data_IF_295969680007
#
_entry.id   IF_295969680007
#
_cell.length_a   1.000
_cell.length_b   1.000
_cell.length_c   1.000
_cell.angle_alpha   90.00
_cell.angle_beta   90.00
_cell.angle_gamma   90.00
#
_symmetry.space_group_name_H-M   'P 1'
#
loop_
_entity.id
_entity.type
_entity.pdbx_description
1 polymer ?
#
# COMPACT_ATOMS: atom_id res chain seq x y z
N UNK A 1 -13.95 1.66 -2.56
CA UNK A 1 -15.11 1.54 -1.06
C UNK A 1 -13.59 0.56 -0.80
N UNK A 2 -13.49 0.70 0.15
CA UNK A 2 -12.38 -0.01 1.40
C UNK A 2 -13.19 -1.31 1.78
N UNK A 3 -13.87 -1.45 1.76
CA UNK A 3 -15.04 -2.27 2.56
C UNK A 3 -14.97 -3.62 1.44
N UNK A 4 -14.15 -4.46 0.91
CA UNK A 4 -14.01 -5.40 0.20
C UNK A 4 -14.04 -6.84 0.65
N UNK A 5 -14.42 -8.04 0.00
CA UNK A 5 -14.09 -9.52 0.85
C UNK A 5 -14.04 -9.46 2.26
N UNK A 6 -13.18 -10.00 3.00
CA UNK A 6 -13.46 -10.20 4.14
C UNK A 6 -13.33 -9.27 5.14
N UNK A 7 -12.87 -7.73 4.93
CA UNK A 7 -13.26 -6.53 5.23
C UNK A 7 -14.38 -5.86 5.15
N UNK A 8 -15.37 -6.68 4.27
CA UNK A 8 -16.69 -5.88 4.37
C UNK A 8 -17.46 -7.07 5.39
N UNK A 9 -16.95 -8.33 5.02
CA UNK A 9 -17.98 -9.40 6.28
C UNK A 9 -17.71 -9.32 7.57
N UNK A 10 -16.00 -9.60 7.48
CA UNK A 10 -15.91 -8.80 8.93
C UNK A 10 -16.21 -8.41 10.01
N UNK A 11 -16.75 -6.98 9.31
CA UNK A 11 -16.93 -5.88 9.58
C UNK A 11 -18.53 -5.80 10.01
N UNK A 12 -19.51 -6.04 8.85
CA UNK A 12 -20.60 -6.22 8.43
C UNK A 12 -21.64 -7.24 8.58
N UNK A 13 -21.01 -8.35 8.58
CA UNK A 13 -21.96 -9.81 8.03
C UNK A 13 -21.15 -10.87 8.16
N UNK A 14 -20.60 -11.48 9.67
CA UNK A 14 -19.57 -12.49 9.53
C UNK A 14 -20.10 -13.72 9.63
N UNK A 15 -21.49 -13.58 9.71
CA UNK A 15 -22.57 -15.12 9.67
C UNK A 15 -22.81 -15.23 8.27
N UNK A 16 -22.51 -14.56 7.50
CA UNK A 16 -22.45 -14.80 5.93
C UNK A 16 -21.61 -15.77 4.95
N UNK A 17 -20.47 -15.80 5.69
CA UNK A 17 -19.39 -16.67 5.43
C UNK A 17 -19.08 -17.61 6.49
N UNK A 18 -18.57 -18.64 5.26
CA UNK A 18 -18.65 -20.06 5.95
C UNK A 18 -16.85 -20.46 6.13
N UNK A 19 -16.34 -20.06 5.36
CA UNK A 19 -14.76 -20.53 5.32
C UNK A 19 -13.92 -18.68 5.40
N UNK A 20 -13.89 -17.99 6.86
CA UNK A 20 -12.84 -17.39 7.34
C UNK A 20 -11.75 -16.39 5.98
N UNK A 21 -11.56 -15.54 5.73
CA UNK A 21 -10.16 -15.35 4.88
C UNK A 21 -8.97 -16.30 5.85
N UNK A 22 -8.01 -16.62 5.12
CA UNK A 22 -7.09 -17.39 5.90
C UNK A 22 -7.13 -18.89 6.18
N UNK A 23 -8.56 -19.12 6.26
CA UNK A 23 -8.68 -20.36 6.38
C UNK A 23 -8.15 -21.52 5.38
N UNK A 24 -7.33 -22.71 5.96
CA UNK A 24 -6.75 -23.60 5.01
C UNK A 24 -7.32 -24.91 5.95
N UNK A 25 -6.67 -25.98 5.31
CA UNK A 25 -6.81 -27.49 5.39
C UNK A 25 -5.78 -27.68 5.58
N UNK A 26 -4.85 -28.75 6.10
CA UNK A 26 -3.81 -29.63 6.15
C UNK A 26 -3.99 -30.73 6.86
N UNK A 27 -2.85 -31.67 6.07
CA UNK A 27 -3.02 -32.84 6.56
C UNK A 27 -1.67 -33.43 7.98
N UNK A 28 -1.56 -31.87 8.22
CA UNK A 28 -1.05 -31.85 9.97
C UNK A 28 -2.01 -31.13 11.01
N UNK A 29 -1.58 -30.97 12.21
CA UNK A 29 -1.78 -29.95 13.22
C UNK A 29 -0.45 -28.89 13.45
N UNK A 30 -1.16 -28.00 13.82
CA UNK A 30 -0.29 -26.77 14.45
C UNK A 30 -1.20 -26.11 15.73
N UNK A 31 0.39 -25.70 16.80
CA UNK A 31 0.13 -25.05 17.99
C UNK A 31 1.00 -23.85 17.63
N UNK A 32 0.54 -22.41 17.74
CA UNK A 32 0.88 -21.20 17.90
C UNK A 32 1.09 -20.29 18.84
N UNK A 33 1.77 -19.79 19.57
CA UNK A 33 2.08 -18.87 20.34
C UNK A 33 2.69 -17.70 20.12
N UNK A 34 2.20 -16.59 20.56
CA UNK A 34 3.27 -14.99 20.68
C UNK A 34 4.07 -15.20 21.99
N UNK A 35 5.31 -15.42 21.48
CA UNK A 35 6.83 -15.09 22.76
C UNK A 35 7.33 -14.25 22.76
N UNK A 36 6.75 -13.12 21.95
CA UNK A 36 7.49 -11.67 22.08
C UNK A 36 6.55 -10.41 21.80
N UNK A 37 6.65 -9.36 22.12
CA UNK A 37 5.94 -8.50 20.89
C UNK A 37 6.30 -6.74 21.65
N UNK A 38 6.71 -6.12 20.55
CA UNK A 38 6.93 -5.00 21.35
C UNK A 38 7.23 -3.64 20.21
N UNK A 39 7.34 -2.22 20.67
CA UNK A 39 7.22 -1.48 19.72
C UNK A 39 8.31 -0.69 19.85
N UNK A 40 9.14 -0.55 18.84
CA UNK A 40 10.50 0.60 18.74
C UNK A 40 10.34 0.83 17.80
N UNK A 41 11.00 2.18 17.86
CA UNK A 41 11.31 3.10 16.62
C UNK A 41 9.91 3.18 15.56
N UNK A 42 8.37 3.43 15.89
CA UNK A 42 7.35 3.25 14.90
C UNK A 42 7.26 2.43 14.62
N UNK A 43 7.67 0.92 14.70
CA UNK A 43 8.25 -0.63 14.12
C UNK A 43 7.59 -1.63 15.30
N UNK A 44 6.44 -2.24 14.78
CA UNK A 44 6.38 -3.47 15.91
C UNK A 44 6.69 -4.81 15.18
N UNK A 45 7.24 -5.27 16.13
CA UNK A 45 7.66 -6.42 16.09
C UNK A 45 6.69 -7.58 16.93
N UNK A 46 6.61 -8.48 16.23
CA UNK A 46 5.73 -9.83 16.75
C UNK A 46 5.83 -11.02 16.79
N UNK A 47 7.13 -11.78 17.43
CA UNK A 47 7.37 -13.42 17.27
C UNK A 47 6.42 -14.45 17.98
N UNK A 48 6.01 -14.97 16.94
CA UNK A 48 5.34 -16.76 16.99
C UNK A 48 5.89 -17.54 17.41
N UNK A 49 6.45 -17.88 18.02
CA UNK A 49 6.55 -19.75 17.77
C UNK A 49 5.64 -20.92 17.24
N UNK A 50 5.64 -21.44 16.50
CA UNK A 50 4.68 -22.27 15.65
C UNK A 50 5.37 -23.82 15.64
N UNK A 51 4.75 -24.62 16.17
CA UNK A 51 5.40 -26.10 16.53
C UNK A 51 3.89 -27.28 15.85
N UNK A 52 4.46 -28.44 15.40
CA UNK A 52 4.02 -28.80 13.98
C UNK A 52 3.89 -30.14 15.16
N UNK A 53 2.29 -30.55 15.52
CA UNK A 53 2.38 -31.04 16.88
C UNK A 53 0.92 -32.60 15.82
N UNK A 54 1.07 -32.39 14.56
CA UNK A 54 0.14 -33.68 13.86
C UNK A 54 1.46 -34.79 13.58
N UNK A 55 0.92 -35.65 12.86
CA UNK A 55 2.03 -36.89 12.15
C UNK A 55 2.55 -36.24 11.17
N UNK A 56 2.33 -35.61 10.16
CA UNK A 56 3.35 -35.36 8.90
C UNK A 56 3.45 -34.05 8.93
N UNK A 57 4.80 -33.81 7.64
CA UNK A 57 5.79 -32.75 7.89
C UNK A 57 4.53 -31.36 6.89
N UNK A 58 4.78 -30.33 7.48
CA UNK A 58 3.79 -29.26 7.15
C UNK A 58 4.14 -28.37 7.66
N UNK A 59 3.47 -26.82 6.44
CA UNK A 59 3.47 -25.33 6.51
C UNK A 59 2.27 -25.02 7.47
N UNK A 60 3.22 -23.98 8.08
CA UNK A 60 1.99 -22.82 8.61
C UNK A 60 2.08 -21.87 7.96
N UNK A 61 0.93 -20.78 8.34
CA UNK A 61 0.71 -19.41 8.28
C UNK A 61 0.43 -18.75 9.50
N UNK A 62 1.29 -17.71 9.70
CA UNK A 62 0.72 -16.59 10.60
C UNK A 62 0.62 -15.76 10.13
N UNK A 63 -0.67 -15.02 10.34
CA UNK A 63 -1.34 -13.58 9.86
C UNK A 63 -1.44 -12.68 10.98
N UNK A 64 -0.98 -11.76 10.79
CA UNK A 64 -1.34 -10.23 11.54
C UNK A 64 -2.21 -9.47 11.04
N UNK A 65 -3.29 -9.01 11.86
CA UNK A 65 -4.62 -8.27 11.50
C UNK A 65 -4.37 -6.98 12.67
N UNK A 66 -4.76 -5.59 12.03
CA UNK A 66 -4.63 -4.44 12.66
C UNK A 66 -6.42 -4.65 12.55
N UNK A 67 -6.66 -3.74 14.29
CA UNK A 67 -7.83 -3.56 14.59
C UNK A 67 -7.87 -1.96 15.29
N UNK A 68 -7.75 -1.24 14.29
CA UNK A 68 -7.73 0.15 14.44
C UNK A 68 -8.77 0.91 15.08
N UNK A 69 -8.60 2.20 15.81
CA UNK A 69 -10.02 2.77 16.74
C UNK A 69 -10.75 3.25 15.12
N UNK A 70 -12.12 3.06 15.07
CA UNK A 70 -13.06 3.63 14.44
C UNK A 70 -12.72 4.86 13.63
N UNK A 71 -12.50 5.60 14.97
CA UNK A 71 -12.68 7.29 14.69
C UNK A 71 -13.11 8.33 14.16
N UNK A 72 -13.12 9.11 13.46
CA UNK A 72 -14.09 9.72 13.05
C UNK A 72 -13.94 9.29 11.14
N UNK A 73 -13.02 8.45 10.59
CA UNK A 73 -13.08 8.13 9.38
C UNK A 73 -14.37 6.78 9.08
N UNK A 74 -13.92 5.50 9.98
CA UNK A 74 -14.75 4.62 10.35
C UNK A 74 -13.92 3.68 9.27
N UNK A 75 -13.85 2.62 9.72
CA UNK A 75 -12.54 1.41 9.57
C UNK A 75 -13.06 -0.21 9.24
N UNK A 76 -12.38 -0.97 8.38
CA UNK A 76 -12.58 -2.49 8.74
C UNK A 76 -12.23 -2.58 9.97
N UNK A 77 -13.07 -3.85 10.43
CA UNK A 77 -12.85 -4.49 12.32
C UNK A 77 -11.44 -5.00 11.98
N UNK A 78 -10.73 -5.72 10.66
CA UNK A 78 -9.82 -6.28 11.17
C UNK A 78 -9.30 -6.00 9.37
N UNK A 79 -7.82 -5.96 9.41
CA UNK A 79 -6.87 -5.43 8.37
C UNK A 79 -5.87 -6.50 8.41
N UNK A 80 -5.45 -7.07 7.23
CA UNK A 80 -4.51 -7.83 7.20
C UNK A 80 -3.16 -6.87 6.97
N UNK A 81 -2.01 -6.79 8.24
CA UNK A 81 -0.99 -5.74 8.03
C UNK A 81 0.38 -6.62 7.76
N UNK A 82 0.57 -7.60 7.98
CA UNK A 82 1.47 -8.58 7.93
C UNK A 82 1.35 -10.40 7.46
N UNK A 83 2.23 -11.17 7.52
CA UNK A 83 2.34 -12.57 7.63
C UNK A 83 3.65 -13.02 7.51
N UNK A 84 3.43 -14.20 7.58
CA UNK A 84 5.13 -15.26 7.38
C UNK A 84 4.92 -16.48 7.48
N UNK A 85 5.29 -17.44 7.01
CA UNK A 85 5.14 -18.69 6.58
C UNK A 85 6.43 -19.47 7.31
N UNK A 86 5.80 -20.70 7.73
CA UNK A 86 7.14 -21.46 8.00
C UNK A 86 7.59 -21.94 7.11
N UNK A 87 9.33 -22.70 7.66
CA UNK A 87 9.70 -23.95 6.68
C UNK A 87 8.92 -24.95 6.83
N UNK A 88 8.98 -25.71 6.09
CA UNK A 88 8.50 -27.44 6.26
C UNK A 88 8.96 -28.39 7.46
N UNK A 89 7.98 -28.28 8.71
CA UNK A 89 8.20 -28.15 9.71
C UNK A 89 8.26 -30.08 10.02
N UNK A 90 9.03 -31.06 10.35
CA UNK A 90 9.13 -32.42 10.59
C UNK A 90 7.47 -32.54 11.98
N UNK A 91 6.93 -33.21 12.30
CA UNK A 91 6.11 -33.71 13.46
C UNK A 91 7.69 -33.47 14.44
N UNK A 92 6.47 -32.98 15.79
CA UNK A 92 6.85 -32.14 16.69
C UNK A 92 8.37 -31.22 16.85
N UNK A 93 9.15 -30.48 15.49
CA UNK A 93 9.19 -29.51 15.23
C UNK A 93 8.88 -28.11 15.38
N UNK A 94 9.95 -27.02 15.85
CA UNK A 94 9.00 -25.72 16.12
C UNK A 94 10.07 -24.52 15.03
N UNK A 95 9.58 -23.58 14.75
CA UNK A 95 9.88 -22.54 14.01
C UNK A 95 9.54 -20.92 15.16
N UNK A 96 10.32 -20.61 15.23
CA UNK A 96 9.60 -19.24 15.40
C UNK A 96 9.72 -18.00 14.33
N UNK A 97 8.53 -17.91 14.28
CA UNK A 97 8.25 -16.17 13.17
C UNK A 97 8.45 -15.00 13.43
N UNK A 98 9.63 -14.46 13.04
CA UNK A 98 9.41 -12.60 13.30
C UNK A 98 9.00 -11.69 12.24
N UNK A 99 7.58 -11.47 12.73
CA UNK A 99 6.74 -10.10 12.02
C UNK A 99 6.84 -9.56 11.87
N UNK A 100 7.21 -8.23 11.15
CA UNK A 100 7.45 -6.58 11.40
C UNK A 100 6.17 -5.84 10.97
N UNK A 101 5.68 -4.92 11.28
CA UNK A 101 4.69 -4.19 10.77
C UNK A 101 5.11 -2.47 11.03
N UNK A 102 5.17 -1.68 10.28
CA UNK A 102 5.64 -0.15 10.18
C UNK A 102 4.30 0.61 11.26
N UNK A 103 4.12 0.97 11.79
CA UNK A 103 2.83 1.94 12.78
C UNK A 103 2.19 2.83 11.30
N UNK A 104 3.41 3.57 10.72
CA UNK A 104 2.87 4.32 9.69
C UNK A 104 1.81 3.66 8.51
N UNK A 105 2.05 2.37 8.01
CA UNK A 105 1.11 1.58 7.48
C UNK A 105 -0.42 0.88 7.87
N UNK A 106 -0.64 1.48 8.83
CA UNK A 106 -1.53 1.43 9.46
C UNK A 106 -2.41 2.81 9.29
N UNK A 107 -2.23 3.39 8.79
CA UNK A 107 -2.54 5.05 8.66
C UNK A 107 -3.92 4.84 7.68
N UNK A 108 -4.66 6.10 7.79
CA UNK A 108 -6.00 5.74 6.85
C UNK A 108 -5.87 7.34 5.89
N UNK A 109 -6.32 6.99 4.89
CA UNK A 109 -6.43 8.29 4.33
C UNK A 109 -7.92 8.90 4.68
N UNK A 110 -7.60 10.47 4.84
CA UNK A 110 -9.02 11.19 4.91
C UNK A 110 -9.00 11.84 3.59
N UNK A 111 -9.70 11.72 2.74
CA UNK A 111 -9.90 12.79 1.66
C UNK A 111 -11.01 13.97 1.86
N UNK A 112 -12.12 13.73 3.06
CA UNK A 112 -12.55 14.85 3.31
C UNK A 112 -12.24 16.40 4.13
N UNK A 113 -11.59 15.96 5.02
CA UNK A 113 -10.65 16.64 6.22
C UNK A 113 -11.72 16.47 7.05
N UNK A 114 -12.36 15.45 7.73
CA UNK A 114 -13.36 15.31 8.85
C UNK A 114 -12.45 14.72 9.91
N UNK A 115 -11.25 14.90 9.97
CA UNK A 115 -9.99 14.26 10.68
C UNK A 115 -9.55 15.79 11.24
N UNK A 116 -9.88 16.92 10.44
CA UNK A 116 -9.11 18.33 10.54
C UNK A 116 -7.81 18.46 9.13
N UNK A 117 -7.65 17.35 8.83
CA UNK A 117 -6.45 16.68 7.91
C UNK A 117 -6.52 16.62 6.67
N UNK A 118 -7.25 16.81 5.44
CA UNK A 118 -7.49 16.92 4.39
C UNK A 118 -6.47 16.24 3.03
N UNK A 119 -6.45 15.24 2.20
CA UNK A 119 -5.99 14.34 1.51
C UNK A 119 -4.61 14.01 2.67
N UNK A 120 -5.12 13.94 3.55
CA UNK A 120 -3.46 13.14 4.39
C UNK A 120 -3.84 11.79 4.98
N UNK A 121 -2.66 11.12 4.37
CA UNK A 121 -2.65 9.94 5.49
C UNK A 121 -2.55 10.12 7.55
N UNK A 122 -3.68 9.65 7.63
CA UNK A 122 -3.43 10.13 9.43
C UNK A 122 -3.56 8.72 10.41
N UNK A 123 -2.69 8.53 11.27
CA UNK A 123 -3.51 7.78 12.48
C UNK A 123 -4.35 8.46 13.39
N UNK A 124 -5.34 8.02 13.31
CA UNK A 124 -6.60 8.38 14.38
C UNK A 124 -6.39 8.40 16.16
N UNK A 125 -6.40 9.24 16.93
CA UNK A 125 -6.49 8.91 17.88
C UNK A 125 -7.06 7.86 18.55
N UNK A 126 -6.62 6.94 19.84
CA UNK A 126 -6.86 5.81 19.95
C UNK A 126 -6.27 4.46 20.19
N UNK A 127 -6.99 3.61 20.79
CA UNK A 127 -6.36 2.20 20.77
C UNK A 127 -5.92 1.64 19.69
N UNK A 128 -5.12 0.93 18.88
CA UNK A 128 -4.56 0.13 18.07
C UNK A 128 -4.47 -1.29 18.33
N UNK A 129 -4.89 -2.63 18.15
CA UNK A 129 -4.59 -3.90 18.30
C UNK A 129 -3.99 -4.71 17.37
N UNK A 130 -2.82 -5.14 17.43
CA UNK A 130 -2.30 -6.36 16.65
C UNK A 130 -2.59 -7.42 17.25
N UNK A 131 -3.60 -8.23 16.08
CA UNK A 131 -3.76 -9.64 15.97
C UNK A 131 -3.05 -10.18 15.80
N UNK A 132 -3.06 -12.04 15.87
CA UNK A 132 -2.07 -12.80 15.04
C UNK A 132 -2.80 -13.91 15.21
N UNK A 133 -2.84 -15.01 14.20
CA UNK A 133 -3.33 -16.43 13.87
C UNK A 133 -3.19 -16.87 12.56
N UNK A 134 -4.15 -17.89 12.22
CA UNK A 134 -4.19 -18.52 10.83
C UNK A 134 -4.83 -18.03 10.38
N UNK A 135 -5.97 -17.36 10.60
CA UNK A 135 -6.94 -16.44 10.40
C UNK A 135 -7.92 -15.92 10.15
N UNK A 136 -8.55 -14.97 10.08
CA UNK A 136 -9.34 -13.80 10.85
C UNK A 136 -10.29 -13.70 11.51
N UNK A 137 -10.24 -14.68 11.79
CA UNK A 137 -11.28 -15.14 13.36
C UNK A 137 -10.25 -15.63 14.45
N UNK A 138 -9.42 -16.59 13.89
CA UNK A 138 -8.56 -17.16 15.10
C UNK A 138 -7.89 -16.32 15.92
N UNK A 139 -7.77 -15.07 14.64
CA UNK A 139 -6.72 -14.39 15.25
C UNK A 139 -6.81 -13.53 16.34
N UNK A 140 -6.06 -13.74 17.93
CA UNK A 140 -6.55 -13.39 18.61
C UNK A 140 -5.25 -12.21 19.19
N UNK A 141 -5.33 -10.90 20.32
CA UNK A 141 -4.95 -9.95 20.46
C UNK A 141 -3.96 -10.42 21.12
N UNK A 142 -2.28 -10.01 20.09
CA UNK A 142 -0.67 -10.22 20.44
C UNK A 142 -0.28 -8.97 20.82
N UNK A 143 -0.58 -7.85 20.16
CA UNK A 143 -0.20 -6.10 21.06
C UNK A 143 -1.15 -5.42 20.73
N UNK A 144 -0.89 -4.39 21.71
CA UNK A 144 -1.87 -2.84 21.50
C UNK A 144 -1.23 -2.09 22.15
N UNK A 145 -1.15 -0.63 21.44
CA UNK A 145 -0.65 0.72 21.83
C UNK A 145 -1.73 1.75 21.66
N UNK A 146 -1.18 2.91 21.81
CA UNK A 146 -1.79 3.63 21.84
C UNK A 146 -1.74 5.25 21.16
N UNK A 147 -2.57 5.85 20.28
CA UNK A 147 -2.17 7.42 19.82
C UNK A 147 -2.90 8.37 20.59
N UNK A 148 -2.14 9.01 21.27
CA UNK A 148 -2.54 10.14 21.98
C UNK A 148 -3.47 10.96 21.19
N UNK A 149 -2.79 11.30 20.12
CA UNK A 149 -4.01 12.92 19.48
C UNK A 149 -3.79 12.27 17.63
N UNK A 150 -4.41 12.69 16.61
CA UNK A 150 -4.55 11.93 15.40
C UNK A 150 -3.17 12.93 14.56
N UNK A 151 -2.47 12.05 14.26
CA UNK A 151 -1.41 12.40 13.79
C UNK A 151 -1.20 12.42 11.84
N UNK A 152 -0.83 13.19 11.63
CA UNK A 152 -0.52 13.09 9.90
C UNK A 152 0.52 11.90 9.59
N UNK A 153 0.57 11.17 8.83
CA UNK A 153 1.81 10.39 8.47
C UNK A 153 1.96 10.56 7.79
N UNK A 154 1.68 11.37 6.08
CA UNK A 154 1.58 11.85 5.04
C UNK A 154 0.63 12.70 4.57
N UNK A 155 0.92 14.09 4.13
CA UNK A 155 0.68 15.17 3.47
C UNK A 155 0.45 14.83 1.98
N UNK A 156 -0.46 15.03 1.56
CA UNK A 156 -0.29 14.21 -0.25
C UNK A 156 -1.57 15.68 -0.63
N UNK A 157 -2.07 15.77 -2.24
CA UNK A 157 -2.31 16.74 -2.71
C UNK A 157 -3.86 16.27 -3.06
N UNK A 158 -5.19 16.44 -3.44
CA UNK A 158 -6.22 15.92 -3.98
C UNK A 158 -5.80 15.29 -5.59
N UNK A 159 -5.85 14.48 -5.09
CA UNK A 159 -5.91 13.86 -7.04
C UNK A 159 -6.30 12.49 -7.15
N UNK A 160 -7.11 12.43 -8.16
CA UNK A 160 -7.78 11.40 -8.46
C UNK A 160 -8.80 11.50 -7.85
N UNK A 161 -9.77 12.31 -7.15
CA UNK A 161 -10.78 12.50 -6.51
C UNK A 161 -11.99 12.03 -7.66
N UNK A 162 -13.25 11.93 -7.28
CA UNK A 162 -14.63 11.77 -8.46
C UNK A 162 -14.57 13.03 -8.79
N UNK A 163 -15.24 13.35 -9.90
CA UNK A 163 -16.25 14.52 -10.59
C UNK A 163 -17.37 14.36 -10.33
N UNK A 164 -17.67 12.67 -10.12
CA UNK A 164 -19.79 12.38 -10.22
C UNK A 164 -19.51 12.54 -8.78
N UNK A 165 -20.57 12.56 -7.98
CA UNK A 165 -21.35 12.06 -6.69
C UNK A 165 -21.72 11.10 -6.87
N UNK A 166 -21.16 10.14 -5.72
CA UNK A 166 -21.51 8.99 -5.03
C UNK A 166 -21.75 8.82 -3.74
N UNK A 167 -21.99 7.55 -3.36
CA UNK A 167 -21.98 7.16 -1.63
C UNK A 167 -20.82 5.83 -1.60
N UNK A 168 -20.23 6.27 -0.39
CA UNK A 168 -19.66 4.82 0.30
C UNK A 168 -20.05 4.05 1.14
N UNK A 169 -19.84 2.90 1.58
CA UNK A 169 -20.37 2.66 2.84
C UNK A 169 -19.33 2.92 3.74
N UNK A 170 -19.69 3.39 5.35
CA UNK A 170 -19.38 3.75 6.60
C UNK A 170 -19.88 2.82 7.39
N UNK A 171 -18.61 2.40 8.52
CA UNK A 171 -19.36 1.26 9.55
C UNK A 171 -20.11 2.50 10.91
N UNK A 172 -21.44 2.32 11.27
CA UNK A 172 -22.02 2.79 12.12
C UNK A 172 -22.26 1.80 13.17
N UNK A 173 -21.64 2.03 14.62
CA UNK A 173 -21.88 1.40 16.00
C UNK A 173 -23.16 1.48 15.74
N UNK A 174 -23.98 -0.05 15.87
CA UNK A 174 -25.48 -0.05 16.50
C UNK A 174 -25.74 0.04 17.82
N UNK A 175 -26.51 0.60 18.47
CA UNK A 175 -27.06 0.67 19.72
C UNK A 175 -26.50 -0.35 20.94
N UNK A 176 -26.57 -1.66 20.55
CA UNK A 176 -26.06 -2.61 21.80
C UNK A 176 -24.45 -2.86 21.84
N UNK A 177 -23.68 -2.06 20.61
CA UNK A 177 -22.19 -1.60 20.33
C UNK A 177 -21.76 -3.02 19.96
N UNK A 178 -22.69 -4.21 19.67
CA UNK A 178 -21.79 -5.58 19.16
C UNK A 178 -21.50 -5.62 17.74
N UNK A 179 -22.53 -4.79 16.94
CA UNK A 179 -22.10 -5.31 15.69
C UNK A 179 -22.07 -3.64 15.12
N UNK A 180 -21.45 -3.48 13.36
CA UNK A 180 -21.23 -2.41 12.72
C UNK A 180 -22.44 -2.62 12.04
N UNK A 181 -23.12 -1.68 11.07
CA UNK A 181 -23.84 -1.59 10.33
C UNK A 181 -23.50 -0.97 9.40
N UNK A 182 -23.83 -1.15 8.02
CA UNK A 182 -23.35 -0.13 7.14
C UNK A 182 -24.39 0.95 6.57
N UNK A 183 -23.84 2.21 6.85
CA UNK A 183 -24.27 3.55 6.51
C UNK A 183 -23.99 4.35 5.26
N UNK A 184 -24.56 4.72 5.08
CA UNK A 184 -23.80 5.82 3.04
C UNK A 184 -23.62 7.02 3.54
N UNK A 185 -22.28 7.29 3.28
CA UNK A 185 -22.04 8.65 3.52
C UNK A 185 -21.56 9.38 1.63
N UNK A 186 -21.79 10.60 1.84
CA UNK A 186 -21.51 11.04 0.34
C UNK A 186 -19.78 11.02 0.66
N UNK A 187 -19.19 10.79 -1.12
CA UNK A 187 -17.97 11.07 -1.17
C UNK A 187 -17.64 12.50 -1.41
N UNK A 188 -16.35 12.94 -0.93
CA UNK A 188 -16.21 14.53 -1.32
C UNK A 188 -15.45 14.49 -3.21
N UNK A 189 -16.37 15.05 -4.02
CA UNK A 189 -15.82 15.45 -5.32
C UNK A 189 -14.88 16.22 -5.21
N UNK A 190 -14.14 16.46 -6.57
CA UNK A 190 -12.53 17.15 -7.28
C UNK A 190 -13.24 18.64 -7.05
N UNK A 191 -12.37 19.23 -6.27
CA UNK A 191 -12.57 20.81 -5.68
C UNK A 191 -11.23 21.60 -6.38
N UNK A 192 -9.67 20.55 -7.22
CA UNK A 192 -8.79 20.93 -7.80
C UNK A 192 -9.13 21.08 -9.58
N UNK A 193 -8.83 22.25 -10.04
CA UNK A 193 -8.91 22.60 -11.05
C UNK A 193 -7.69 21.78 -11.78
N UNK A 194 -7.48 21.21 -12.49
CA UNK A 194 -6.31 20.29 -12.94
C UNK A 194 -5.48 20.85 -13.96
N UNK A 195 -5.64 21.54 -14.85
CA UNK A 195 -5.07 22.55 -15.75
C UNK A 195 -4.81 23.46 -14.46
N UNK A 196 -4.91 24.21 -14.16
CA UNK A 196 -4.05 25.47 -12.60
C UNK A 196 -3.27 24.45 -12.14
N UNK A 197 -3.42 23.41 -11.54
CA UNK A 197 -2.70 22.31 -10.79
C UNK A 197 -1.60 22.21 -11.92
N UNK A 198 -1.58 21.79 -12.78
CA UNK A 198 -0.67 21.11 -13.91
C UNK A 198 0.54 22.16 -14.27
N UNK A 199 -0.74 23.67 -14.69
CA UNK A 199 0.41 25.05 -15.06
C UNK A 199 1.35 25.34 -13.71
N UNK A 200 0.53 24.97 -12.65
CA UNK A 200 1.33 25.63 -11.50
C UNK A 200 2.57 24.48 -11.35
N UNK A 201 2.46 23.19 -11.62
CA UNK A 201 3.94 22.47 -10.99
C UNK A 201 4.23 22.16 -12.43
N UNK A 202 4.23 23.02 -13.72
CA UNK A 202 5.37 22.54 -14.71
C UNK A 202 6.66 23.20 -13.74
N UNK A 203 7.56 22.24 -14.80
CA UNK A 203 9.46 22.87 -14.04
C UNK A 203 9.58 24.00 -15.08
N UNK A 204 10.35 24.59 -14.44
CA UNK A 204 11.68 25.75 -14.65
C UNK A 204 11.88 25.32 -15.83
N UNK A 205 11.72 25.94 -17.01
CA UNK A 205 12.73 26.13 -18.03
C UNK A 205 14.03 26.00 -18.37
N UNK A 206 14.20 24.50 -18.83
CA UNK A 206 16.05 24.52 -18.91
C UNK A 206 16.03 25.24 -20.27
N UNK A 207 16.63 26.47 -20.76
CA UNK A 207 17.03 26.80 -21.60
C UNK A 207 18.71 26.18 -22.62
N UNK A 208 18.52 26.09 -23.88
CA UNK A 208 19.10 25.34 -24.67
C UNK A 208 20.52 25.66 -24.73
N UNK A 209 21.91 24.95 -24.64
CA UNK A 209 22.82 25.68 -24.43
C UNK A 209 23.70 25.12 -25.89
N UNK A 210 23.00 24.45 -27.06
CA UNK A 210 24.05 23.79 -27.36
C UNK A 210 24.73 22.31 -27.14
N UNK A 211 25.33 21.44 -27.55
CA UNK A 211 26.27 20.37 -27.48
C UNK A 211 27.17 20.53 -26.64
N UNK A 212 27.02 20.23 -25.48
CA UNK A 212 28.45 20.40 -24.40
C UNK A 212 29.23 19.15 -25.06
N UNK A 213 28.98 17.88 -25.07
CA UNK A 213 29.37 17.01 -25.09
C UNK A 213 29.54 16.32 -23.83
N UNK A 214 28.62 16.57 -22.94
CA UNK A 214 28.04 16.00 -21.27
C UNK A 214 27.77 14.88 -21.83
N UNK A 215 27.53 13.54 -21.10
CA UNK A 215 27.49 12.34 -20.90
C UNK A 215 26.60 11.53 -19.96
N UNK A 216 25.90 11.30 -19.60
CA UNK A 216 25.13 10.69 -18.85
C UNK A 216 25.90 9.79 -17.69
N UNK A 217 27.01 9.63 -18.18
CA UNK A 217 28.20 8.76 -17.08
C UNK A 217 28.88 10.20 -16.48
N UNK A 218 28.77 11.70 -16.91
CA UNK A 218 29.11 12.28 -16.22
C UNK A 218 28.01 12.97 -15.13
N UNK A 219 26.80 12.53 -15.63
CA UNK A 219 25.95 13.17 -14.51
C UNK A 219 26.30 12.23 -13.20
N UNK A 220 26.33 10.76 -13.55
CA UNK A 220 26.13 9.47 -12.76
C UNK A 220 27.48 9.89 -12.05
N UNK A 221 28.67 10.23 -12.31
CA UNK A 221 30.10 10.37 -11.90
C UNK A 221 29.94 11.90 -10.62
N UNK A 222 29.03 12.55 -10.59
CA UNK A 222 28.55 14.06 -10.19
C UNK A 222 29.33 14.86 -10.92
N UNK A 223 30.09 15.26 -11.84
CA UNK A 223 30.81 15.83 -12.68
C UNK A 223 30.20 16.68 -13.13
N UNK A 224 28.87 16.53 -13.82
CA UNK A 224 27.40 17.82 -14.34
C UNK A 224 26.17 17.29 -13.69
N UNK A 225 25.54 18.32 -13.62
CA UNK A 225 24.12 17.93 -13.39
C UNK A 225 23.32 17.21 -14.30
N UNK A 226 21.90 17.22 -13.98
CA UNK A 226 21.00 16.37 -15.04
C UNK A 226 20.41 17.73 -15.80
N UNK A 227 20.29 18.74 -15.23
CA UNK A 227 19.84 20.09 -15.72
C UNK A 227 20.88 20.05 -16.97
N UNK A 228 22.02 20.77 -16.51
CA UNK A 228 23.00 20.80 -17.99
C UNK A 228 23.48 20.13 -18.54
N UNK A 229 23.25 17.96 -18.36
CA UNK A 229 23.03 17.49 -19.40
C UNK A 229 21.58 17.68 -20.46
N UNK A 230 20.27 17.66 -19.95
CA UNK A 230 18.98 18.37 -20.89
C UNK A 230 19.50 18.95 -21.48
N UNK A 231 19.70 20.53 -21.11
CA UNK A 231 20.39 21.97 -21.63
C UNK A 231 21.32 21.61 -23.15
N UNK A 232 21.56 20.42 -23.16
CA UNK A 232 22.66 20.50 -24.56
C UNK A 232 21.61 19.64 -25.52
N UNK A 233 20.78 19.31 -25.04
CA UNK A 233 19.51 18.28 -25.85
C UNK A 233 18.94 18.93 -27.01
N UNK A 234 18.63 19.26 -27.98
CA UNK A 234 17.71 19.71 -28.81
C UNK A 234 15.78 19.34 -28.85
N UNK A 235 15.38 20.06 -28.55
CA UNK A 235 13.69 19.52 -28.85
C UNK A 235 13.36 18.11 -29.40
N UNK A 236 14.05 17.95 -30.43
CA UNK A 236 14.08 16.82 -31.07
C UNK A 236 14.32 15.78 -30.45
N UNK A 237 16.02 15.27 -29.96
CA UNK A 237 16.17 14.39 -29.42
C UNK A 237 15.53 14.24 -27.67
N UNK A 238 15.03 15.38 -26.92
CA UNK A 238 14.02 15.22 -26.48
C UNK A 238 12.69 14.66 -26.82
N UNK A 239 12.27 14.84 -27.85
CA UNK A 239 10.79 14.09 -27.99
C UNK A 239 11.46 12.83 -28.43
N UNK A 240 12.33 12.59 -29.24
CA UNK A 240 12.91 10.97 -29.52
C UNK A 240 13.23 9.79 -28.28
N UNK A 241 13.05 10.52 -26.82
CA UNK A 241 13.02 9.64 -25.34
C UNK A 241 12.38 9.68 -25.13
N UNK A 242 11.17 11.29 -25.16
CA UNK A 242 10.00 10.86 -24.84
C UNK A 242 9.26 9.76 -25.58
N UNK A 243 9.07 9.79 -26.81
CA UNK A 243 8.33 8.98 -27.01
C UNK A 243 9.34 7.38 -27.42
N UNK A 244 10.32 7.61 -27.50
CA UNK A 244 10.76 6.46 -27.98
C UNK A 244 11.30 5.95 -29.61
N UNK A 245 12.34 5.78 -30.27
CA UNK A 245 12.45 5.51 -31.14
C UNK A 245 11.98 3.62 -31.23
N UNK A 246 11.61 3.53 -32.39
CA UNK A 246 11.00 1.78 -32.85
C UNK A 246 12.51 1.34 -33.20
N UNK A 247 12.53 -0.15 -32.79
CA UNK A 247 13.75 -0.97 -33.11
C UNK A 247 14.33 -0.79 -34.51
N UNK A 248 13.66 0.28 -35.72
CA UNK A 248 13.65 -0.05 -37.20
C UNK A 248 14.44 1.92 -37.38
N UNK A 249 14.23 2.46 -36.24
CA UNK A 249 15.19 3.67 -36.69
C UNK A 249 16.78 3.51 -36.57
N UNK A 250 17.29 4.19 -37.66
CA UNK A 250 18.84 4.72 -37.55
C UNK A 250 19.32 5.41 -36.37
N UNK A 251 18.55 5.99 -35.69
CA UNK A 251 19.15 6.11 -34.65
C UNK A 251 19.14 6.01 -33.18
N UNK A 252 18.93 4.57 -33.16
CA UNK A 252 18.58 3.27 -32.03
C UNK A 252 19.26 2.66 -32.38
N UNK A 253 20.09 2.18 -31.67
CA UNK A 253 21.22 1.38 -31.22
C UNK A 253 21.04 0.21 -30.28
N UNK A 254 20.34 -0.98 -30.78
CA UNK A 254 20.17 -2.18 -29.67
C UNK A 254 21.34 -1.72 -27.95
N UNK A 255 20.66 -1.89 -26.89
CA UNK A 255 20.61 -1.49 -25.83
C UNK A 255 21.13 -0.02 -25.47
N UNK A 256 20.14 0.90 -26.32
CA UNK A 256 20.17 2.09 -25.72
C UNK A 256 18.19 2.33 -24.87
N UNK A 257 18.51 3.33 -23.85
CA UNK A 257 17.02 3.55 -23.52
C UNK A 257 15.95 3.53 -24.15
N UNK A 258 15.85 3.70 -25.35
CA UNK A 258 15.11 4.03 -26.33
C UNK A 258 14.89 3.17 -27.02
N UNK A 259 15.74 2.11 -26.84
CA UNK A 259 15.08 0.60 -27.68
C UNK A 259 14.92 -0.37 -26.72
N UNK A 260 14.40 -0.44 -25.33
CA UNK A 260 14.51 -1.09 -23.78
C UNK A 260 13.04 -0.37 -23.35
N UNK A 261 13.05 0.96 -23.58
CA UNK A 261 11.87 1.31 -22.04
C UNK A 261 10.57 2.35 -23.06
N UNK A 262 11.40 2.52 -23.72
CA UNK A 262 10.68 3.81 -25.08
C UNK A 262 9.56 3.16 -25.67
N UNK A 263 8.36 4.14 -25.70
CA UNK A 263 7.33 3.74 -26.43
C UNK A 263 7.82 4.17 -27.72
N UNK A 264 8.06 1.96 -27.90
CA UNK A 264 8.41 2.12 -29.36
C UNK A 264 7.09 2.32 -30.68
N UNK A 265 6.89 2.77 -31.42
CA UNK A 265 5.69 2.62 -31.65
C UNK A 265 4.63 0.91 -32.14
N UNK A 266 5.48 0.14 -31.72
CA UNK A 266 5.12 -0.93 -31.89
C UNK A 266 4.51 -1.64 -29.91
N UNK A 267 5.34 -0.75 -28.86
CA UNK A 267 5.31 -0.89 -27.65
C UNK A 267 3.97 0.07 -27.04
N UNK A 268 3.27 1.49 -28.36
CA UNK A 268 2.09 2.41 -28.16
C UNK A 268 0.95 1.38 -28.67
N UNK A 269 1.22 0.59 -30.02
CA UNK A 269 0.19 -0.34 -30.26
C UNK A 269 -0.65 -1.36 -29.18
N UNK A 270 0.32 -1.77 -28.73
CA UNK A 270 0.31 -2.83 -27.76
C UNK A 270 -0.33 -2.47 -26.62
N UNK A 271 0.15 -1.65 -25.87
CA UNK A 271 -0.48 -1.26 -24.80
C UNK A 271 -1.70 -0.07 -24.71
N UNK A 272 -1.86 0.63 -25.76
CA UNK A 272 -2.67 1.52 -26.11
C UNK A 272 -4.42 0.86 -26.96
N UNK A 273 -4.62 -0.60 -27.09
CA UNK A 273 -5.35 -1.16 -27.34
C UNK A 273 -6.06 -1.37 -26.40
N UNK A 274 -7.44 -1.51 -26.38
CA UNK A 274 -8.45 -1.67 -24.89
C UNK A 274 -8.52 -3.31 -25.06
#
# INVERSE_FOLDING_TARGET
DIYVGYRYFETFAPEKVQYPFGFGLSYTTFEHNVTHSELNDGKITIEVSVKNTGNYSGKEVIQLYACAPQGMLGKPAKVLCGFEKTKLLAPAESQILTIEVNVDDLASYDDSGVTGHKSCYVLEKGQYIICAGTDVRSAEAAFSFEIDETTVVKQLTQALAPVLPFKRMKPFASEHKLKFVPVMEDVPTSEVDENERRIANLPADIPFTDDKGIKLADVKSGKHTMSEFIAQLSDYDLSCIIRGEGMGSPKVTAGTASAFGGVSDLSLIHISEP
#
